data_IF_498614908278
#
_entry.id   IF_498614908278
#
_cell.length_a   1.000
_cell.length_b   1.000
_cell.length_c   1.000
_cell.angle_alpha   90.00
_cell.angle_beta   90.00
_cell.angle_gamma   90.00
#
_symmetry.space_group_name_H-M   'P 1'
#
loop_
_entity.id
_entity.type
_entity.pdbx_description
1 polymer ?
#
# COMPACT_ATOMS: atom_id res chain seq x y z
N UNK A 1 15.71 23.51 17.74
CA UNK A 1 14.59 22.72 18.07
C UNK A 1 13.24 23.54 17.63
N UNK A 2 13.20 23.33 16.54
CA UNK A 2 11.48 23.68 16.50
C UNK A 2 10.63 24.18 17.46
N UNK A 3 9.56 25.28 17.80
CA UNK A 3 9.23 25.53 18.86
C UNK A 3 7.62 24.95 18.56
N UNK A 4 7.49 24.36 17.54
CA UNK A 4 5.68 24.02 17.24
C UNK A 4 5.86 22.61 17.02
N UNK A 5 6.88 21.53 17.40
CA UNK A 5 7.05 20.07 17.19
C UNK A 5 5.64 19.20 18.06
N UNK A 6 5.05 19.06 17.51
CA UNK A 6 3.65 18.24 18.19
C UNK A 6 3.99 17.04 18.36
N UNK A 7 3.65 16.38 19.51
CA UNK A 7 4.00 15.35 20.24
C UNK A 7 2.76 13.90 19.96
N UNK A 8 2.86 12.71 19.93
CA UNK A 8 1.46 11.81 19.30
C UNK A 8 0.75 11.81 20.16
N UNK A 9 -0.08 11.99 19.54
CA UNK A 9 -1.74 12.06 20.21
C UNK A 9 -2.28 11.00 20.78
N UNK A 10 -2.82 11.02 21.80
CA UNK A 10 -3.79 9.81 22.03
C UNK A 10 -4.85 9.81 21.96
N UNK A 11 -5.43 8.75 20.92
CA UNK A 11 -6.62 8.32 20.31
C UNK A 11 -7.73 7.65 21.40
N UNK A 12 -8.98 7.83 21.77
CA UNK A 12 -9.56 6.81 22.06
C UNK A 12 -10.30 6.38 21.32
N UNK A 13 -10.81 4.86 21.94
CA UNK A 13 -11.03 3.54 20.99
C UNK A 13 -12.35 3.94 20.91
N UNK A 14 -13.37 4.60 22.17
CA UNK A 14 -14.68 5.07 21.71
C UNK A 14 -15.11 6.43 21.53
N UNK A 15 -16.53 6.21 20.76
CA UNK A 15 -16.98 7.95 20.33
C UNK A 15 -16.49 8.40 18.65
N UNK A 16 -17.31 9.66 18.62
CA UNK A 16 -16.50 10.12 17.46
C UNK A 16 -14.90 9.73 16.66
N UNK A 17 -15.16 9.64 15.42
CA UNK A 17 -14.01 9.87 14.98
C UNK A 17 -13.32 11.19 14.62
N UNK A 18 -12.86 11.42 15.03
CA UNK A 18 -12.16 12.87 15.28
C UNK A 18 -10.96 12.63 14.22
N UNK A 19 -10.36 13.90 13.71
CA UNK A 19 -9.14 14.03 12.88
C UNK A 19 -7.93 13.64 13.43
N UNK A 20 -7.02 13.43 12.68
CA UNK A 20 -5.86 13.42 12.69
C UNK A 20 -4.94 14.70 13.42
N UNK A 21 -3.95 14.67 14.11
CA UNK A 21 -3.50 16.16 14.03
C UNK A 21 -3.04 16.47 12.59
N UNK A 22 -2.40 17.10 11.97
CA UNK A 22 -1.65 17.92 10.74
C UNK A 22 -0.22 16.85 11.00
N UNK A 23 -0.18 15.62 9.93
CA UNK A 23 1.14 15.45 10.17
C UNK A 23 2.55 16.02 9.77
N UNK A 24 2.44 17.52 8.91
CA UNK A 24 2.96 17.90 8.60
C UNK A 24 3.77 18.61 9.77
N UNK A 25 3.29 18.85 10.27
CA UNK A 25 3.34 19.32 12.22
C UNK A 25 4.10 18.45 13.33
N UNK A 26 4.39 17.28 12.83
CA UNK A 26 4.47 16.16 14.10
C UNK A 26 6.21 16.05 13.73
N UNK A 27 6.89 15.79 15.31
CA UNK A 27 7.60 16.15 15.80
C UNK A 27 8.93 14.81 15.01
N UNK A 28 8.21 13.97 14.97
CA UNK A 28 8.27 12.34 14.07
C UNK A 28 8.02 11.51 13.52
N UNK A 29 8.03 10.76 13.20
CA UNK A 29 7.31 9.81 12.18
C UNK A 29 5.98 9.05 12.78
N UNK A 30 6.00 8.32 13.66
CA UNK A 30 4.76 8.34 14.74
C UNK A 30 3.58 9.77 15.01
N UNK A 31 2.56 9.78 14.62
CA UNK A 31 1.68 10.64 15.08
C UNK A 31 0.95 10.73 16.21
N UNK A 32 0.65 9.07 16.33
CA UNK A 32 -1.05 8.87 17.31
C UNK A 32 -0.46 7.61 17.54
N UNK A 33 -1.56 7.23 18.65
CA UNK A 33 -1.43 5.98 19.38
C UNK A 33 -2.56 6.15 19.84
N UNK A 34 -3.34 4.40 19.97
CA UNK A 34 -4.62 4.12 20.69
C UNK A 34 -5.45 3.98 18.96
N UNK A 35 -6.73 4.81 19.79
CA UNK A 35 -7.76 4.44 18.37
C UNK A 35 -8.88 3.15 18.16
N UNK A 36 -8.36 2.88 17.37
CA UNK A 36 -9.79 1.74 16.77
C UNK A 36 -9.25 1.88 15.37
N UNK A 37 -9.79 0.66 14.35
CA UNK A 37 -9.59 0.27 13.22
C UNK A 37 -11.14 0.15 12.12
N UNK A 38 -11.77 1.20 13.00
CA UNK A 38 -13.13 1.32 12.48
C UNK A 38 -12.47 1.81 10.69
N UNK A 39 -13.87 1.36 9.88
CA UNK A 39 -13.44 2.09 8.33
C UNK A 39 -13.15 3.59 8.25
N UNK A 40 -13.88 4.47 8.74
CA UNK A 40 -13.89 5.53 8.66
C UNK A 40 -12.49 6.40 9.59
N UNK A 41 -11.92 5.37 10.21
CA UNK A 41 -10.75 6.21 10.99
C UNK A 41 -9.61 5.83 9.97
N UNK A 42 -9.48 4.33 9.33
CA UNK A 42 -8.28 4.34 8.50
C UNK A 42 -8.63 5.21 7.14
N UNK A 43 -9.77 5.42 6.48
CA UNK A 43 -10.19 6.30 5.27
C UNK A 43 -9.42 7.39 5.84
N UNK A 44 -9.88 8.06 7.28
CA UNK A 44 -9.76 9.10 7.61
C UNK A 44 -7.88 9.22 7.43
N UNK A 45 -7.29 7.99 8.50
CA UNK A 45 -6.14 8.50 8.29
C UNK A 45 -5.36 8.43 6.96
N UNK A 46 -5.63 7.65 5.93
CA UNK A 46 -5.31 7.68 4.67
C UNK A 46 -5.38 8.90 3.54
N UNK A 47 -6.40 9.29 4.28
CA UNK A 47 -6.71 11.05 3.30
C UNK A 47 -5.87 12.18 3.79
N UNK A 48 -4.88 11.71 5.08
CA UNK A 48 -3.95 12.57 5.83
C UNK A 48 -2.68 11.61 5.91
N UNK A 49 -2.88 10.82 4.56
CA UNK A 49 -0.97 10.63 4.87
C UNK A 49 -0.25 9.54 5.74
N UNK A 50 -1.63 9.21 6.67
CA UNK A 50 -1.37 8.28 7.85
C UNK A 50 -1.87 7.05 7.89
N UNK A 51 -0.84 6.03 8.03
CA UNK A 51 -1.65 4.39 8.08
C UNK A 51 -0.92 3.92 9.33
N UNK A 52 -1.92 3.17 9.60
CA UNK A 52 -1.49 2.12 10.93
C UNK A 52 -0.18 0.87 10.71
N UNK A 53 0.38 1.01 11.75
CA UNK A 53 1.45 -0.02 11.53
C UNK A 53 2.01 -0.62 13.02
N UNK A 54 1.79 -1.46 13.71
CA UNK A 54 1.96 -1.98 15.05
C UNK A 54 1.52 -3.74 15.36
N UNK A 55 2.66 -4.32 16.41
CA UNK A 55 2.70 -5.46 16.38
C UNK A 55 2.05 -6.43 17.38
N UNK A 56 1.94 -7.80 17.33
CA UNK A 56 0.75 -8.06 18.35
C UNK A 56 1.37 -7.78 19.66
N UNK A 57 0.49 -7.66 20.27
CA UNK A 57 0.53 -7.05 21.68
C UNK A 57 0.35 -5.54 22.20
N UNK A 58 0.90 -5.00 20.61
CA UNK A 58 1.35 -3.39 20.99
C UNK A 58 -0.19 -2.71 20.64
N UNK A 59 -0.05 -1.50 21.40
CA UNK A 59 -1.15 -0.11 21.16
C UNK A 59 -1.56 -0.35 19.68
N UNK A 60 -2.30 0.33 19.06
CA UNK A 60 -2.64 1.03 17.55
C UNK A 60 -1.67 1.68 17.62
N UNK A 61 -0.54 2.05 16.40
CA UNK A 61 0.19 3.20 16.03
C UNK A 61 -0.36 3.51 15.04
N UNK A 62 0.14 4.72 14.85
CA UNK A 62 -0.28 5.19 13.52
C UNK A 62 0.71 6.48 13.02
N UNK A 63 1.17 6.60 11.76
CA UNK A 63 2.54 6.88 11.40
C UNK A 63 2.46 7.55 10.28
N UNK A 64 3.51 8.72 10.09
CA UNK A 64 3.77 9.30 8.54
C UNK A 64 4.93 9.74 8.65
N UNK A 65 5.86 8.62 7.86
CA UNK A 65 7.20 8.87 8.16
C UNK A 65 8.15 10.34 7.46
N UNK A 66 8.74 10.88 7.85
CA UNK A 66 9.78 11.74 6.58
C UNK A 66 11.05 11.10 6.76
N UNK A 67 12.02 10.64 5.27
CA UNK A 67 10.90 11.34 4.01
C UNK A 67 9.88 9.78 4.09
N UNK A 68 9.04 10.09 3.07
CA UNK A 68 8.03 9.11 2.73
C UNK A 68 8.45 8.16 1.41
N UNK A 69 8.49 7.20 1.48
CA UNK A 69 8.94 6.37 0.38
C UNK A 69 7.68 6.40 -0.58
N UNK A 70 7.93 6.31 -1.86
CA UNK A 70 6.89 6.64 -3.26
C UNK A 70 7.52 6.06 -4.10
N UNK A 71 6.36 5.62 -5.09
CA UNK A 71 6.68 5.25 -6.81
C UNK A 71 5.68 5.97 -7.67
N UNK A 72 6.20 6.77 -8.55
CA UNK A 72 5.41 6.71 -9.81
C UNK A 72 5.28 6.44 -10.56
N UNK A 73 3.81 5.48 -10.95
CA UNK A 73 3.17 4.38 -11.55
C UNK A 73 4.11 4.07 -12.77
N UNK A 74 4.47 5.53 -13.87
CA UNK A 74 5.24 5.57 -15.09
C UNK A 74 6.60 5.26 -14.94
N UNK A 75 6.67 5.34 -14.26
CA UNK A 75 8.61 5.10 -13.88
C UNK A 75 9.14 3.83 -13.34
N UNK A 76 8.76 2.88 -13.38
CA UNK A 76 8.53 1.49 -13.04
C UNK A 76 9.50 1.11 -13.87
N UNK A 77 10.93 0.62 -12.82
CA UNK A 77 12.05 -0.04 -13.56
C UNK A 77 11.57 -1.44 -13.63
N UNK A 78 11.58 -1.98 -15.91
CA UNK A 78 11.46 -3.32 -15.53
C UNK A 78 12.73 -3.73 -15.87
N UNK A 79 13.09 -5.02 -15.27
CA UNK A 79 14.66 -5.23 -16.02
C UNK A 79 14.28 -6.07 -17.12
N UNK A 80 15.47 -6.04 -18.39
CA UNK A 80 15.12 -7.19 -19.21
C UNK A 80 14.39 -8.58 -19.01
N UNK A 81 15.12 -9.59 -18.49
CA UNK A 81 14.86 -10.85 -17.51
C UNK A 81 13.72 -10.96 -17.02
N UNK A 82 12.65 -9.64 -16.28
CA UNK A 82 11.65 -9.77 -15.63
C UNK A 82 10.40 -9.47 -16.60
N UNK A 83 10.84 -8.47 -18.06
CA UNK A 83 9.84 -8.03 -18.98
C UNK A 83 9.78 -10.16 -19.82
N UNK A 84 11.03 -10.51 -20.03
CA UNK A 84 11.00 -11.94 -20.03
C UNK A 84 9.75 -12.83 -19.74
N UNK A 85 10.30 -12.74 -18.20
CA UNK A 85 9.64 -13.54 -17.43
C UNK A 85 7.81 -13.42 -17.21
N UNK A 86 7.80 -11.67 -16.68
CA UNK A 86 6.31 -11.57 -17.00
C UNK A 86 5.41 -11.94 -18.45
N UNK A 87 6.27 -11.84 -19.73
CA UNK A 87 5.30 -12.65 -20.64
C UNK A 87 5.28 -14.01 -20.82
N UNK A 88 5.72 -14.56 -19.83
CA UNK A 88 5.97 -16.19 -19.97
C UNK A 88 3.99 -16.90 -19.68
N UNK A 89 3.59 -17.92 -20.73
CA UNK A 89 2.38 -18.80 -20.72
C UNK A 89 1.70 -19.17 -19.21
N UNK A 90 2.84 -19.37 -18.52
CA UNK A 90 2.58 -19.69 -16.94
C UNK A 90 1.59 -19.22 -15.78
N UNK A 91 2.32 -18.02 -16.36
CA UNK A 91 1.35 -16.76 -15.43
C UNK A 91 -0.18 -16.67 -16.02
N UNK A 92 -0.89 -16.38 -14.89
CA UNK A 92 -2.11 -16.03 -15.01
C UNK A 92 -2.25 -14.81 -13.70
N UNK A 93 -3.02 -13.86 -14.27
CA UNK A 93 -3.24 -12.79 -13.21
C UNK A 93 -4.51 -12.53 -12.98
N UNK A 94 -4.54 -11.67 -11.96
CA UNK A 94 -5.93 -11.23 -11.92
C UNK A 94 -5.93 -10.36 -10.52
N UNK A 95 -7.11 -9.73 -10.86
CA UNK A 95 -7.36 -8.44 -9.50
C UNK A 95 -8.49 -8.79 -9.00
N UNK A 96 -8.60 -8.17 -7.09
CA UNK A 96 -9.97 -9.01 -6.55
C UNK A 96 -10.20 -9.83 -6.63
N UNK A 97 -9.42 -11.26 -7.07
CA UNK A 97 -10.31 -12.64 -7.21
C UNK A 97 -9.65 -13.18 -5.57
N UNK A 98 -8.70 -13.22 -5.22
CA UNK A 98 -8.37 -13.82 -3.93
C UNK A 98 -8.03 -13.14 -2.88
N UNK A 99 -8.50 -11.60 -2.46
CA UNK A 99 -8.02 -10.96 -1.28
C UNK A 99 -7.52 -11.07 -0.46
N UNK A 100 -8.57 -12.50 0.17
CA UNK A 100 -8.04 -12.56 1.47
C UNK A 100 -6.73 -13.82 1.83
N UNK A 101 -7.03 -14.15 0.38
CA UNK A 101 -5.81 -15.25 0.51
C UNK A 101 -4.45 -14.32 0.12
N UNK A 102 -4.45 -13.49 -0.27
CA UNK A 102 -3.45 -12.70 -0.92
C UNK A 102 -3.16 -11.76 0.75
N UNK A 103 -4.15 -11.52 1.65
CA UNK A 103 -3.78 -11.06 3.08
C UNK A 103 -3.06 -11.94 3.80
N UNK A 104 -4.01 -13.24 3.70
CA UNK A 104 -3.26 -14.33 4.32
C UNK A 104 -1.92 -14.75 3.93
N UNK A 105 -1.29 -14.58 3.12
CA UNK A 105 0.28 -15.05 2.16
C UNK A 105 0.96 -13.68 2.81
N UNK A 106 0.57 -12.66 2.93
CA UNK A 106 1.42 -11.68 3.50
C UNK A 106 1.68 -11.40 4.77
N UNK A 107 0.54 -12.14 5.24
CA UNK A 107 0.75 -11.83 6.98
C UNK A 107 1.48 -12.97 7.71
N UNK A 108 1.81 -14.45 6.19
CA UNK A 108 2.67 -15.49 6.52
C UNK A 108 4.04 -15.37 7.47
N UNK A 109 4.96 -15.78 8.07
CA UNK A 109 5.88 -15.88 8.82
C UNK A 109 7.25 -15.70 7.23
N UNK A 110 7.97 -14.67 7.37
CA UNK A 110 8.55 -14.94 5.88
C UNK A 110 10.28 -15.73 6.29
N UNK A 111 10.88 -16.28 5.65
CA UNK A 111 11.51 -17.34 6.18
C UNK A 111 12.74 -16.30 7.25
N UNK A 112 13.21 -16.34 8.25
CA UNK A 112 14.72 -15.67 9.00
C UNK A 112 13.71 -14.33 9.85
N UNK A 113 12.29 -14.10 9.29
CA UNK A 113 12.09 -12.93 9.81
C UNK A 113 11.08 -13.54 11.00
N UNK A 114 10.85 -12.69 12.23
CA UNK A 114 9.56 -12.59 13.46
C UNK A 114 8.50 -12.52 12.80
N UNK A 115 7.66 -12.72 13.55
CA UNK A 115 5.95 -12.58 12.84
C UNK A 115 5.45 -11.31 12.01
N UNK A 116 4.33 -11.29 11.01
CA UNK A 116 4.13 -9.85 10.53
C UNK A 116 3.60 -9.26 11.43
N UNK A 117 3.01 -7.84 11.20
CA UNK A 117 2.74 -6.60 11.49
C UNK A 117 1.42 -6.96 11.10
N UNK A 118 0.23 -7.58 10.44
CA UNK A 118 -0.68 -8.37 9.66
C UNK A 118 -1.17 -9.00 11.11
N UNK A 119 -1.68 -8.52 12.19
CA UNK A 119 -2.69 -9.13 13.22
C UNK A 119 -3.86 -9.65 12.76
N UNK A 120 -4.45 -10.21 13.60
CA UNK A 120 -5.70 -10.94 12.89
C UNK A 120 -7.39 -9.28 12.80
N UNK A 121 -6.55 -8.15 13.93
CA UNK A 121 -7.65 -6.88 14.01
C UNK A 121 -7.20 -6.39 12.59
N UNK A 122 -6.13 -5.97 12.03
CA UNK A 122 -5.76 -5.59 10.56
C UNK A 122 -6.11 -6.21 9.44
N UNK A 123 -6.14 -7.89 9.84
CA UNK A 123 -6.83 -8.43 8.66
C UNK A 123 -8.42 -8.57 8.48
N UNK A 124 -8.90 -8.45 9.66
CA UNK A 124 -10.69 -7.80 9.56
C UNK A 124 -10.64 -6.58 9.48
N UNK A 125 -9.53 -5.62 9.38
CA UNK A 125 -10.17 -4.53 8.96
C UNK A 125 -9.83 -3.73 7.56
N UNK A 126 -8.80 -4.74 6.75
CA UNK A 126 -8.67 -4.47 5.75
C UNK A 126 -9.76 -5.40 4.39
N UNK A 127 -10.31 -6.29 4.99
CA UNK A 127 -11.47 -6.96 4.83
C UNK A 127 -12.36 -5.90 4.61
N UNK A 128 -12.26 -5.28 5.57
CA UNK A 128 -13.67 -4.19 5.93
C UNK A 128 -13.87 -3.47 4.74
N UNK A 129 -12.56 -3.15 4.35
CA UNK A 129 -12.09 -1.57 3.37
C UNK A 129 -11.89 -2.48 2.29
N UNK A 130 -11.96 -4.06 1.89
CA UNK A 130 -12.23 -4.77 0.85
C UNK A 130 -13.55 -4.29 -0.14
N UNK A 131 -14.64 -5.00 1.04
CA UNK A 131 -16.04 -5.30 0.90
C UNK A 131 -16.91 -4.07 1.01
N UNK A 132 -15.84 -2.83 1.15
CA UNK A 132 -16.43 -1.21 0.84
C UNK A 132 -15.92 -0.81 -0.47
N UNK A 133 -15.09 -1.53 -1.22
CA UNK A 133 -14.36 -1.12 -2.44
C UNK A 133 -12.95 -0.30 -2.20
N UNK A 134 -12.72 -0.20 -1.21
CA UNK A 134 -11.25 0.99 -0.67
C UNK A 134 -10.01 -0.05 -0.91
N UNK A 135 -10.11 -1.18 -0.54
CA UNK A 135 -9.03 -2.08 -1.09
C UNK A 135 -9.18 -3.01 -1.71
N UNK A 136 -7.93 -3.34 -2.80
CA UNK A 136 -7.25 -3.96 -3.99
C UNK A 136 -6.25 -5.12 -3.50
N UNK A 137 -6.60 -6.15 -4.34
CA UNK A 137 -5.30 -6.76 -4.94
C UNK A 137 -4.99 -7.32 -5.73
N UNK A 138 -3.73 -7.68 -6.30
CA UNK A 138 -3.21 -8.24 -7.37
C UNK A 138 -2.47 -9.30 -7.20
N UNK A 139 -3.14 -10.42 -8.05
CA UNK A 139 -2.93 -12.08 -7.82
C UNK A 139 -1.99 -12.38 -9.08
N UNK A 140 -1.14 -12.83 -8.94
CA UNK A 140 -0.14 -13.84 -9.61
C UNK A 140 -0.10 -15.45 -9.19
N UNK A 141 -0.28 -15.78 -10.21
CA UNK A 141 -0.78 -17.31 -10.47
C UNK A 141 0.10 -17.98 -11.18
N UNK A 142 0.27 -19.28 -10.84
CA UNK A 142 0.92 -20.46 -11.35
C UNK A 142 0.56 -21.85 -11.90
N UNK A 143 -0.49 -22.27 -12.64
CA UNK A 143 -1.73 -22.68 -12.87
C UNK A 143 -2.45 -22.54 -11.68
N UNK A 144 -2.38 -23.49 -10.78
CA UNK A 144 -3.58 -22.89 -9.82
C UNK A 144 -3.48 -22.40 -8.25
N UNK A 145 -1.72 -22.37 -8.30
CA UNK A 145 -1.04 -21.77 -7.40
C UNK A 145 -1.33 -20.49 -7.10
N UNK A 146 -1.67 -19.51 -5.96
CA UNK A 146 -1.81 -18.02 -5.98
C UNK A 146 0.40 -18.04 -5.60
N UNK A 147 0.80 -17.49 -6.63
CA UNK A 147 2.05 -17.91 -6.31
C UNK A 147 3.38 -16.14 -6.26
N UNK A 148 2.51 -15.29 -5.92
CA UNK A 148 2.59 -14.08 -5.44
C UNK A 148 1.31 -12.86 -5.64
N UNK A 149 1.54 -12.11 -4.88
CA UNK A 149 0.86 -10.83 -4.89
C UNK A 149 0.93 -9.79 -3.84
N UNK A 150 -0.06 -8.84 -4.23
CA UNK A 150 0.05 -7.53 -3.39
C UNK A 150 -1.42 -7.33 -3.13
N UNK A 151 -1.40 -5.95 -2.12
CA UNK A 151 -2.68 -5.51 -1.87
C UNK A 151 -2.46 -4.06 -1.28
N UNK A 152 -3.76 -3.31 -1.24
CA UNK A 152 -3.35 -1.97 -1.12
C UNK A 152 -4.51 -0.77 -1.38
N UNK A 153 -5.02 -0.01 -0.56
CA UNK A 153 -6.07 0.88 -0.43
C UNK A 153 -5.63 1.86 -1.62
N UNK A 154 -7.20 2.26 -2.06
CA UNK A 154 -6.70 3.13 -3.47
C UNK A 154 -7.61 4.75 -2.88
N UNK A 155 -7.21 5.39 -3.15
CA UNK A 155 -8.19 7.00 -2.61
C UNK A 155 -7.55 7.81 -3.55
N UNK A 156 -8.44 8.68 -4.60
CA UNK A 156 -8.42 9.19 -5.50
C UNK A 156 -7.30 8.61 -6.84
N UNK A 157 -6.69 9.67 -6.89
CA UNK A 157 -4.95 9.16 -8.03
C UNK A 157 -4.15 8.63 -6.55
N UNK A 158 -4.47 7.96 -6.01
CA UNK A 158 -3.50 7.47 -4.88
C UNK A 158 -3.56 5.85 -4.79
N UNK A 159 -2.47 5.29 -5.14
CA UNK A 159 -2.39 3.67 -4.12
C UNK A 159 -1.68 3.81 -3.01
N UNK A 160 -2.22 2.96 -1.92
CA UNK A 160 -1.22 2.72 -0.59
C UNK A 160 -1.02 1.00 -0.70
N UNK A 161 0.39 1.04 -1.23
CA UNK A 161 0.99 -0.43 -1.19
C UNK A 161 1.18 -0.95 0.33
N UNK A 162 0.34 -1.73 0.74
CA UNK A 162 0.03 -2.37 2.18
C UNK A 162 1.35 -3.43 1.83
N UNK A 163 1.44 -4.28 1.54
CA UNK A 163 2.28 -5.41 1.53
C UNK A 163 2.12 -6.42 0.44
N UNK A 164 3.35 -7.05 -0.06
CA UNK A 164 3.37 -8.16 -1.17
C UNK A 164 3.63 -8.87 -0.47
N UNK A 165 3.89 -10.42 -1.79
CA UNK A 165 4.22 -11.74 -1.02
C UNK A 165 4.70 -12.34 -2.62
N UNK A 166 5.55 -12.88 -2.35
CA UNK A 166 6.17 -14.20 -3.62
C UNK A 166 6.69 -15.50 -2.75
N UNK A 167 5.86 -16.21 -3.35
CA UNK A 167 6.34 -17.82 -2.80
C UNK A 167 7.33 -18.44 -4.15
N UNK A 168 7.27 -18.13 -5.46
CA UNK A 168 8.14 -18.35 -6.32
C UNK A 168 8.98 -16.81 -7.11
N UNK A 169 10.24 -17.15 -7.52
CA UNK A 169 10.94 -15.79 -8.15
C UNK A 169 10.25 -14.85 -8.67
N UNK A 170 10.34 -13.84 -8.73
CA UNK A 170 9.66 -12.79 -8.99
C UNK A 170 7.93 -12.34 -9.13
N UNK A 171 7.51 -13.17 -8.72
CA UNK A 171 5.71 -13.33 -8.53
C UNK A 171 5.61 -12.11 -8.20
N UNK A 172 5.92 -11.33 -7.10
CA UNK A 172 5.82 -9.79 -6.74
C UNK A 172 6.32 -9.22 -7.45
N UNK A 173 7.01 -9.25 -7.94
CA UNK A 173 7.47 -8.05 -8.89
C UNK A 173 6.59 -8.16 -10.45
N UNK A 174 6.43 -9.14 -10.72
CA UNK A 174 5.27 -9.20 -11.80
C UNK A 174 3.93 -8.57 -11.48
N UNK A 175 3.43 -8.77 -9.78
CA UNK A 175 2.51 -8.22 -9.40
C UNK A 175 2.45 -6.56 -9.51
N UNK A 176 3.69 -6.26 -8.99
CA UNK A 176 4.03 -4.52 -8.72
C UNK A 176 4.15 -4.28 -10.22
N UNK A 177 4.73 -4.69 -11.37
CA UNK A 177 4.64 -4.23 -12.40
C UNK A 177 3.10 -3.84 -13.16
N UNK A 178 2.35 -4.95 -13.18
CA UNK A 178 1.34 -4.97 -13.48
C UNK A 178 0.25 -3.85 -12.78
N UNK A 179 0.53 -3.58 -11.72
CA UNK A 179 -0.60 -2.97 -10.91
C UNK A 179 0.13 -1.44 -10.96
N UNK A 180 1.76 -1.00 -11.63
CA UNK A 180 2.31 0.32 -12.03
C UNK A 180 1.52 0.96 -13.09
N UNK A 181 1.41 -0.07 -14.01
CA UNK A 181 1.20 0.20 -15.44
C UNK A 181 -0.47 0.12 -15.78
N UNK A 182 -1.19 -0.17 -14.77
CA UNK A 182 -2.76 -0.07 -15.03
C UNK A 182 -2.95 1.14 -14.26
N UNK A 183 -1.99 1.47 -13.01
CA UNK A 183 -2.39 2.60 -12.46
C UNK A 183 -2.37 3.84 -13.12
N UNK A 184 -0.92 3.51 -14.13
CA UNK A 184 -0.74 4.82 -14.85
C UNK A 184 -1.45 4.66 -15.66
N UNK A 185 -2.67 3.98 -16.57
CA UNK A 185 -3.10 3.69 -17.38
C UNK A 185 -4.56 4.14 -16.63
N UNK A 186 -4.89 4.66 -15.60
CA UNK A 186 -6.10 5.08 -14.94
C UNK A 186 -6.20 6.05 -14.47
N UNK A 187 -4.82 6.64 -14.54
CA UNK A 187 -4.99 7.84 -14.11
C UNK A 187 -3.97 8.58 -12.71
N UNK A 188 -3.56 7.20 -12.38
CA UNK A 188 -2.91 7.25 -10.68
C UNK A 188 -1.93 8.46 -11.01
N UNK A 189 -1.58 9.32 -10.20
CA UNK A 189 -0.35 10.10 -9.81
C UNK A 189 0.78 9.11 -9.36
N UNK A 190 0.33 9.09 -8.07
CA UNK A 190 1.61 8.02 -7.31
C UNK A 190 0.65 6.78 -6.65
N UNK A 191 1.84 5.66 -6.24
CA UNK A 191 2.23 4.43 -5.47
C UNK A 191 2.99 5.06 -3.91
N UNK A 192 2.19 4.98 -2.97
CA UNK A 192 2.85 5.23 -1.44
C UNK A 192 3.28 3.79 -1.32
N UNK A 193 4.76 3.88 -0.85
CA UNK A 193 5.02 3.08 -0.14
C UNK A 193 5.83 2.86 1.45
N UNK A 194 4.86 3.24 1.88
CA UNK A 194 5.80 3.99 3.03
C UNK A 194 7.03 4.42 3.68
N UNK A 195 7.72 3.30 3.37
CA UNK A 195 9.18 3.24 3.45
C UNK A 195 9.89 2.92 2.15
N UNK A 196 11.12 3.19 2.20
CA UNK A 196 12.11 3.04 1.04
C UNK A 196 12.45 2.14 1.53
N UNK A 197 12.56 0.93 0.50
CA UNK A 197 13.08 -0.38 0.74
C UNK A 197 14.13 -0.69 -0.47
N UNK A 198 15.53 -0.89 -0.42
CA UNK A 198 16.41 -1.62 -1.50
C UNK A 198 15.94 -2.29 -2.84
N UNK A 199 14.47 -2.93 -2.56
CA UNK A 199 13.82 -3.66 -3.41
C UNK A 199 13.39 -3.18 -4.01
N UNK A 200 12.74 -1.76 -3.44
CA UNK A 200 11.70 -1.47 -4.08
C UNK A 200 12.75 -0.17 -4.76
N UNK A 201 13.96 0.50 -4.06
CA UNK A 201 14.50 1.40 -4.70
C UNK A 201 14.94 0.48 -5.92
N UNK A 202 15.44 -0.60 -6.21
CA UNK A 202 16.23 -1.50 -7.41
C UNK A 202 14.57 -1.03 -8.65
N UNK A 203 13.95 -1.14 -7.75
CA UNK A 203 12.52 -0.87 -9.12
C UNK A 203 11.83 0.15 -9.81
N UNK A 204 12.76 1.49 -8.97
CA UNK A 204 12.44 3.00 -9.45
C UNK A 204 11.47 3.68 -7.95
N UNK A 205 11.31 3.16 -7.08
CA UNK A 205 10.68 3.73 -6.03
C UNK A 205 12.04 4.61 -5.40
N UNK A 206 11.31 5.98 -5.06
CA UNK A 206 11.79 7.06 -4.59
C UNK A 206 11.63 7.42 -2.89
N UNK A 207 12.25 8.47 -2.48
CA UNK A 207 11.92 9.52 -1.74
C UNK A 207 11.44 10.81 -1.66
N UNK A 208 10.49 10.98 -1.13
CA UNK A 208 10.28 12.53 -1.08
C UNK A 208 10.13 12.77 0.90
N UNK A 209 10.31 14.05 0.70
CA UNK A 209 10.17 14.40 2.01
C UNK A 209 8.54 14.86 2.08
N UNK A 210 8.41 14.34 3.87
CA UNK A 210 6.85 14.38 4.03
C UNK A 210 5.89 15.38 3.43
N UNK A 211 6.36 16.54 3.77
CA UNK A 211 5.65 17.43 3.09
C UNK A 211 5.01 18.02 2.10
N UNK A 212 6.26 17.52 0.80
CA UNK A 212 5.97 16.89 -0.54
C UNK A 212 4.73 16.35 -0.49
N UNK A 213 5.11 15.12 -0.11
CA UNK A 213 3.84 13.63 -0.19
C UNK A 213 2.58 14.45 0.28
N UNK A 214 2.70 14.95 1.10
CA UNK A 214 1.37 15.50 1.58
C UNK A 214 0.55 16.31 0.73
N UNK A 215 1.61 17.43 -0.05
CA UNK A 215 1.03 18.02 -1.04
C UNK A 215 0.38 17.54 -2.36
N UNK A 216 1.08 16.26 -2.64
CA UNK A 216 0.44 15.63 -3.92
C UNK A 216 -0.41 14.52 -3.21
N UNK A 217 -0.61 13.98 -1.98
CA UNK A 217 -1.60 13.43 -1.04
C UNK A 217 -2.84 14.40 -1.92
N UNK A 218 -2.96 15.58 -1.19
CA UNK A 218 -3.93 16.75 -1.33
C UNK A 218 -4.52 16.55 -2.59
N UNK A 219 -3.72 16.98 -3.46
CA UNK A 219 -3.78 17.21 -5.09
C UNK A 219 -4.68 16.10 -5.72
N UNK A 220 -3.56 14.96 -5.31
CA UNK A 220 -4.11 13.61 -6.28
C UNK A 220 -5.59 12.69 -5.74
N UNK A 221 -5.79 13.31 -3.91
CA UNK A 221 -7.51 12.67 -3.67
C UNK A 221 -8.07 13.51 -3.93
N UNK A 222 -8.17 14.20 -4.75
CA UNK A 222 -9.30 15.28 -5.35
C UNK A 222 -9.43 15.19 -6.78
N UNK A 223 -8.33 13.99 -7.25
CA UNK A 223 -8.12 13.57 -8.68
C UNK A 223 -9.45 12.56 -8.97
N UNK A 224 -10.18 13.01 -10.07
CA UNK A 224 -10.85 11.88 -10.57
C UNK A 224 -10.43 10.89 -10.99
N UNK A 225 -10.54 9.72 -11.03
CA UNK A 225 -10.18 8.36 -11.36
C UNK A 225 -11.37 7.42 -11.88
N UNK A 226 -11.68 7.44 -13.41
CA UNK A 226 -12.40 6.51 -13.53
C UNK A 226 -11.82 5.18 -14.28
N UNK A 227 -12.20 4.26 -13.79
CA UNK A 227 -11.69 2.95 -13.98
C UNK A 227 -12.27 2.26 -13.05
N UNK A 228 -12.61 0.68 -13.86
CA UNK A 228 -12.61 -0.63 -13.20
C UNK A 228 -11.57 -1.12 -12.96
N UNK A 229 -11.48 -1.84 -11.56
CA UNK A 229 -10.67 -2.83 -11.12
C UNK A 229 -10.28 -4.02 -12.11
N UNK A 230 -10.07 -4.25 -13.31
CA UNK A 230 -10.15 -5.17 -14.30
C UNK A 230 -8.86 -4.92 -14.98
N UNK A 231 -8.05 -5.94 -15.06
CA UNK A 231 -6.48 -6.00 -16.29
C UNK A 231 -7.05 -5.71 -17.39
N UNK A 232 -7.04 -4.75 -18.07
CA UNK A 232 -7.57 -4.15 -19.54
C UNK A 232 -6.21 -4.43 -20.65
N UNK A 233 -5.06 -3.90 -19.52
CA UNK A 233 -3.76 -3.76 -20.65
C UNK A 233 -3.43 -5.19 -21.14
N UNK A 234 -3.07 -5.85 -22.44
CA UNK A 234 -2.51 -6.69 -23.19
C UNK A 234 -1.14 -6.94 -22.25
N UNK A 235 -0.75 -7.77 -22.36
CA UNK A 235 0.76 -8.13 -21.24
C UNK A 235 1.86 -7.20 -22.31
N UNK A 236 1.76 -7.39 -23.75
CA UNK A 236 2.62 -6.66 -24.15
C UNK A 236 3.24 -5.08 -23.96
N UNK A 237 1.84 -4.63 -23.69
CA UNK A 237 1.88 -3.48 -22.81
C UNK A 237 2.03 -3.54 -21.39
N UNK A 238 2.11 -4.15 -20.64
CA UNK A 238 2.65 -4.18 -19.24
C UNK A 238 4.03 -4.12 -18.97
N UNK A 239 4.74 -5.47 -20.22
CA UNK A 239 6.27 -6.07 -20.16
C UNK A 239 6.22 -6.19 -21.48
#
# INVERSE_FOLDING_TARGET
MRPDDARPVLLRRSGPVLPFADPARAAGNLVAVGGDLRQERLLQAYSQGIFPWFGEGDPILWWSPDPRGVFSPGRIHVSRSLRKAGRSAVWRFSVDEAFPAVLDACAAPRAGQGGTWITADMRRAYLGLFHAGHAHSLEVWSGAMLAGGLYGVAMGGLFFGESMFSRVPDASKLALVLLARHLQHWGYGLIDTQFLTPHLESMGAEELPREEFLAQLRDLRAAPVDHRWQLTLPLSQVF
#
